data_IF_819166618357
#
_entry.id   IF_819166618357
#
_cell.length_a   1.000
_cell.length_b   1.000
_cell.length_c   1.000
_cell.angle_alpha   90.00
_cell.angle_beta   90.00
_cell.angle_gamma   90.00
#
_symmetry.space_group_name_H-M   'P 1'
#
loop_
_entity.id
_entity.type
_entity.pdbx_description
1 polymer ?
#
# COMPACT_ATOMS: atom_id res chain seq x y z
N UNK A 1 40.65 16.12 -14.12
CA UNK A 1 39.58 16.67 -13.84
C UNK A 1 38.26 15.45 -14.01
N UNK A 2 37.98 14.77 -13.03
CA UNK A 2 36.89 13.54 -12.87
C UNK A 2 35.83 14.01 -12.75
N UNK A 3 35.05 13.98 -13.83
CA UNK A 3 33.28 14.64 -13.57
C UNK A 3 32.53 14.01 -12.12
N UNK A 4 32.74 14.06 -11.32
CA UNK A 4 31.30 13.51 -9.99
C UNK A 4 29.92 13.10 -10.04
N UNK A 5 29.29 13.41 -11.57
CA UNK A 5 28.15 13.19 -11.63
C UNK A 5 28.06 12.08 -12.40
N UNK A 6 28.85 11.45 -13.20
CA UNK A 6 28.67 10.16 -13.41
C UNK A 6 27.66 9.11 -12.59
N UNK A 7 28.49 8.91 -11.59
CA UNK A 7 28.28 7.71 -10.64
C UNK A 7 27.74 7.91 -9.55
N UNK A 8 26.63 9.18 -9.32
CA UNK A 8 25.42 9.20 -8.91
C UNK A 8 24.35 9.06 -9.52
N UNK A 9 24.39 9.09 -10.69
CA UNK A 9 23.13 8.81 -11.41
C UNK A 9 23.17 7.17 -11.92
N UNK A 10 23.94 6.66 -11.86
CA UNK A 10 23.89 5.26 -12.07
C UNK A 10 23.43 4.75 -10.74
N UNK A 11 23.53 5.12 -9.94
CA UNK A 11 23.07 4.15 -8.63
C UNK A 11 21.57 5.04 -8.13
N UNK A 12 21.31 5.73 -8.49
CA UNK A 12 19.78 6.43 -8.59
C UNK A 12 19.11 5.44 -9.36
N UNK A 13 19.12 4.76 -10.84
CA UNK A 13 18.96 4.29 -11.63
C UNK A 13 18.34 2.96 -11.43
N UNK A 14 19.62 2.57 -10.46
CA UNK A 14 19.85 1.12 -9.63
C UNK A 14 18.72 1.01 -8.72
N UNK A 15 18.93 1.55 -7.78
CA UNK A 15 17.95 1.91 -6.47
C UNK A 15 15.83 1.97 -7.25
N UNK A 16 16.20 2.30 -7.82
CA UNK A 16 14.92 2.51 -9.03
C UNK A 16 14.44 1.55 -9.40
N UNK A 17 15.23 0.56 -9.99
CA UNK A 17 15.01 -0.51 -10.57
C UNK A 17 14.44 -1.64 -9.50
N UNK A 18 15.91 -1.59 -8.51
CA UNK A 18 15.40 -2.36 -7.21
C UNK A 18 13.92 -2.24 -6.56
N UNK A 19 13.20 -1.08 -6.81
CA UNK A 19 12.58 -0.63 -6.01
C UNK A 19 11.46 -1.34 -6.61
N UNK A 20 11.50 -0.91 -8.16
CA UNK A 20 10.08 -1.68 -8.86
C UNK A 20 10.14 -3.26 -8.63
N UNK A 21 11.42 -3.98 -8.47
CA UNK A 21 11.22 -5.40 -8.96
C UNK A 21 10.34 -5.74 -7.60
N UNK A 22 11.12 -5.11 -6.56
CA UNK A 22 10.67 -5.55 -5.00
C UNK A 22 8.88 -4.61 -5.04
N UNK A 23 8.72 -3.83 -5.52
CA UNK A 23 7.00 -3.52 -5.89
C UNK A 23 6.13 -4.70 -6.19
N UNK A 24 6.45 -5.34 -6.89
CA UNK A 24 6.11 -6.13 -8.01
C UNK A 24 5.95 -7.56 -6.94
N UNK A 25 7.05 -8.01 -6.07
CA UNK A 25 7.26 -9.12 -5.53
C UNK A 25 6.53 -8.70 -4.22
N UNK A 26 6.50 -7.47 -3.58
CA UNK A 26 5.75 -7.23 -2.23
C UNK A 26 4.30 -7.18 -2.68
N UNK A 27 3.63 -6.86 -3.66
CA UNK A 27 2.07 -6.70 -4.51
C UNK A 27 1.51 -8.12 -4.37
N UNK A 28 2.50 -9.04 -4.63
CA UNK A 28 2.50 -10.54 -5.35
C UNK A 28 1.66 -11.20 -3.59
N UNK A 29 3.16 -10.96 -2.45
CA UNK A 29 2.90 -11.39 -1.01
C UNK A 29 1.75 -10.48 0.18
N UNK A 30 1.75 -9.43 -0.64
CA UNK A 30 0.74 -8.72 0.40
C UNK A 30 -1.03 -9.41 -0.31
N UNK A 31 -1.15 -9.67 -1.43
CA UNK A 31 -2.46 -9.94 -1.86
C UNK A 31 -2.54 -11.50 -1.60
N UNK A 32 -1.34 -12.42 -1.44
CA UNK A 32 -1.62 -13.64 -0.92
C UNK A 32 -2.18 -13.56 1.02
N UNK A 33 -1.41 -12.78 1.68
CA UNK A 33 -1.37 -12.50 2.97
C UNK A 33 -2.75 -12.45 3.41
N UNK A 34 -3.10 -10.84 2.59
CA UNK A 34 -3.89 -10.19 2.67
C UNK A 34 -5.55 -11.42 2.58
N UNK A 35 -5.90 -12.24 1.81
CA UNK A 35 -6.67 -13.03 1.65
C UNK A 35 -6.92 -14.25 2.49
N UNK A 36 -5.54 -14.69 3.20
CA UNK A 36 -5.36 -15.53 4.08
C UNK A 36 -6.15 -15.10 5.71
N UNK A 37 -5.34 -14.06 5.63
CA UNK A 37 -5.29 -13.02 6.62
C UNK A 37 -6.88 -12.74 7.10
N UNK A 38 -7.33 -12.19 5.96
CA UNK A 38 -8.81 -11.71 6.44
C UNK A 38 -9.70 -13.28 6.26
N UNK A 39 -9.59 -14.10 5.89
CA UNK A 39 -10.82 -15.39 6.08
C UNK A 39 -10.31 -15.92 7.68
N UNK A 40 -8.87 -16.06 8.33
CA UNK A 40 -8.21 -16.33 9.52
C UNK A 40 -8.91 -14.98 10.21
N UNK A 41 -8.73 -13.85 10.24
CA UNK A 41 -8.98 -12.96 11.14
C UNK A 41 -10.61 -13.10 11.22
N UNK A 42 -11.22 -12.90 10.75
CA UNK A 42 -13.06 -12.87 10.55
C UNK A 42 -13.43 -14.15 10.92
N UNK A 43 -12.46 -15.20 10.86
CA UNK A 43 -13.33 -16.32 11.99
C UNK A 43 -12.91 -16.52 13.31
N UNK A 44 -11.87 -15.52 13.41
CA UNK A 44 -11.18 -15.80 14.84
C UNK A 44 -11.46 -14.43 15.44
N UNK A 45 -12.25 -13.67 14.99
CA UNK A 45 -12.60 -12.16 15.52
C UNK A 45 -13.94 -11.80 14.39
N UNK A 46 -14.88 -11.88 14.46
CA UNK A 46 -16.12 -11.78 13.65
C UNK A 46 -16.27 -10.45 13.61
N UNK A 47 -16.85 -9.71 12.36
CA UNK A 47 -16.83 -8.57 12.61
C UNK A 47 -18.52 -8.72 13.49
N UNK A 48 -18.65 -8.05 13.65
CA UNK A 48 -20.31 -7.05 14.33
C UNK A 48 -21.15 -6.69 13.11
N UNK A 49 -22.23 -6.74 13.53
CA UNK A 49 -23.26 -6.34 12.68
C UNK A 49 -23.53 -4.84 11.89
N UNK A 50 -23.35 -4.94 11.04
CA UNK A 50 -22.77 -3.32 10.02
C UNK A 50 -21.82 -2.89 10.24
N UNK A 51 -20.79 -3.55 10.45
CA UNK A 51 -19.27 -3.27 10.37
C UNK A 51 -18.54 -3.42 9.33
N UNK A 52 -19.18 -4.48 8.22
CA UNK A 52 -18.58 -4.68 6.81
C UNK A 52 -19.06 -3.57 6.00
N UNK A 53 -20.34 -2.91 6.51
CA UNK A 53 -20.54 -1.70 5.56
C UNK A 53 -19.78 -0.48 5.66
N UNK A 54 -18.95 -0.51 6.52
CA UNK A 54 -18.21 0.80 6.42
C UNK A 54 -16.88 0.87 5.82
N UNK A 55 -16.57 1.65 5.15
CA UNK A 55 -15.41 2.46 4.33
C UNK A 55 -14.38 1.86 4.69
N UNK A 56 -13.81 0.92 3.47
CA UNK A 56 -12.39 -0.04 3.74
C UNK A 56 -12.49 -1.27 4.80
N UNK A 57 -13.99 -1.29 5.17
CA UNK A 57 -14.38 -2.72 6.09
C UNK A 57 -13.73 -3.96 5.94
N UNK A 58 -14.47 -4.44 3.89
CA UNK A 58 -14.87 -5.27 3.18
C UNK A 58 -14.29 -5.40 2.11
N UNK A 59 -13.28 -5.85 1.84
CA UNK A 59 -12.45 -6.16 0.53
C UNK A 59 -13.01 -6.77 -0.48
N UNK A 60 -14.13 -8.06 -0.19
CA UNK A 60 -14.19 -9.08 -0.69
C UNK A 60 -15.49 -8.53 -1.29
N UNK A 61 -16.63 -7.94 -0.12
CA UNK A 61 -18.09 -7.75 -0.48
C UNK A 61 -17.92 -6.35 -1.05
N UNK A 62 -17.25 -5.31 -0.84
CA UNK A 62 -17.29 -3.83 -0.97
C UNK A 62 -16.57 -3.17 -1.28
N UNK A 63 -15.73 -4.06 -2.53
CA UNK A 63 -14.71 -3.27 -3.48
C UNK A 63 -14.93 -1.57 -3.74
N UNK A 64 -16.25 -1.51 -4.05
CA UNK A 64 -16.24 -0.17 -4.68
C UNK A 64 -16.28 0.76 -3.38
N UNK A 65 -16.47 0.41 -2.45
CA UNK A 65 -16.18 1.45 -0.85
C UNK A 65 -14.48 0.92 -0.29
N UNK A 66 -13.89 0.46 -0.99
CA UNK A 66 -12.40 0.39 -0.66
C UNK A 66 -11.16 2.26 -1.20
N UNK A 67 -10.81 2.37 -0.20
CA UNK A 67 -10.26 3.78 -0.07
C UNK A 67 -9.48 4.13 -1.28
N UNK A 68 -8.91 3.17 -2.31
CA UNK A 68 -8.54 3.15 -3.78
C UNK A 68 -9.42 3.88 -4.44
N UNK A 69 -10.75 3.09 -4.53
CA UNK A 69 -11.96 3.36 -4.92
C UNK A 69 -12.76 4.98 -4.82
N UNK A 70 -13.19 4.94 -3.49
CA UNK A 70 -13.41 5.93 -2.57
C UNK A 70 -11.95 7.44 -2.93
N UNK A 71 -10.83 6.97 -3.24
CA UNK A 71 -10.29 8.64 -3.84
C UNK A 71 -10.29 9.05 -5.32
N UNK A 72 -10.71 7.41 -6.12
CA UNK A 72 -11.04 7.78 -7.45
C UNK A 72 -12.00 8.64 -7.83
N UNK A 73 -13.14 8.41 -6.76
CA UNK A 73 -14.50 8.97 -7.11
C UNK A 73 -14.26 10.75 -7.00
N UNK A 74 -13.27 11.01 -5.55
CA UNK A 74 -13.36 12.19 -4.87
C UNK A 74 -12.40 12.76 -5.88
N UNK A 75 -11.56 12.65 -6.74
CA UNK A 75 -10.41 12.81 -7.55
C UNK A 75 -11.20 13.42 -8.68
N UNK A 76 -12.18 12.26 -9.35
CA UNK A 76 -12.81 12.90 -10.36
C UNK A 76 -14.06 13.93 -9.99
N UNK A 77 -14.75 14.17 -8.37
CA UNK A 77 -15.50 14.91 -8.29
C UNK A 77 -14.65 16.39 -7.80
N UNK A 78 -13.37 16.29 -7.82
CA UNK A 78 -12.45 18.01 -7.30
C UNK A 78 -12.32 18.05 -8.43
N UNK A 79 -12.09 17.24 -10.11
CA UNK A 79 -11.28 17.86 -11.37
C UNK A 79 -12.89 18.00 -12.29
N UNK A 80 -13.97 17.41 -11.98
CA UNK A 80 -14.78 17.18 -13.05
C UNK A 80 -16.72 17.46 -12.59
N UNK A 81 -16.60 17.38 -11.54
CA UNK A 81 -17.63 18.02 -10.61
C UNK A 81 -18.54 16.97 -9.96
N UNK A 82 -19.45 16.81 -9.17
CA UNK A 82 -19.85 15.67 -8.36
C UNK A 82 -20.80 14.78 -9.35
N UNK A 83 -21.42 15.49 -10.13
CA UNK A 83 -22.07 14.61 -11.64
C UNK A 83 -21.05 13.61 -12.14
N UNK A 84 -20.01 14.03 -12.24
CA UNK A 84 -19.12 13.35 -13.23
C UNK A 84 -19.14 12.30 -12.50
N UNK A 85 -18.52 12.54 -11.13
CA UNK A 85 -18.26 11.27 -10.14
C UNK A 85 -19.15 9.99 -9.74
N UNK A 86 -20.70 10.42 -9.83
CA UNK A 86 -21.77 9.63 -9.37
C UNK A 86 -22.03 9.03 -11.11
N UNK A 87 -21.87 9.35 -12.10
CA UNK A 87 -21.64 8.75 -13.31
C UNK A 87 -20.64 7.73 -14.00
N UNK A 88 -19.85 7.67 -12.94
CA UNK A 88 -18.83 6.42 -12.93
C UNK A 88 -19.62 5.26 -13.30
N UNK A 89 -19.22 4.25 -14.20
CA UNK A 89 -19.82 2.49 -13.77
C UNK A 89 -18.64 2.42 -13.14
N UNK A 90 -18.91 0.94 -12.75
CA UNK A 90 -18.14 0.21 -11.98
C UNK A 90 -16.15 -0.20 -12.43
N UNK A 91 -16.34 -0.10 -13.66
CA UNK A 91 -14.71 -0.44 -14.57
C UNK A 91 -14.00 0.70 -14.54
N UNK A 92 -14.68 1.56 -14.51
CA UNK A 92 -13.91 2.98 -14.43
C UNK A 92 -13.94 3.22 -13.06
N UNK A 93 -14.69 2.98 -11.57
CA UNK A 93 -13.61 2.88 -10.28
C UNK A 93 -12.92 1.73 -10.50
N UNK A 94 -13.18 0.83 -10.46
CA UNK A 94 -12.18 -0.51 -10.46
C UNK A 94 -10.68 0.54 -10.58
N UNK A 95 -11.18 0.73 -12.49
CA UNK A 95 -9.17 1.12 -12.82
C UNK A 95 -8.95 2.05 -12.24
N UNK A 96 -9.64 3.41 -11.93
CA UNK A 96 -9.13 4.18 -11.03
C UNK A 96 -8.76 4.22 -9.65
N UNK A 97 -9.08 2.79 -8.99
CA UNK A 97 -8.82 2.07 -7.46
C UNK A 97 -7.39 1.49 -7.66
N UNK A 98 -7.30 0.70 -8.87
CA UNK A 98 -6.61 -0.12 -9.17
C UNK A 98 -4.73 0.85 -9.65
N UNK A 99 -5.33 1.44 -10.02
CA UNK A 99 -3.89 3.07 -10.82
C UNK A 99 -3.75 3.28 -9.06
N UNK A 100 -4.46 3.88 -8.34
CA UNK A 100 -3.87 4.33 -6.60
C UNK A 100 -3.60 3.55 -6.03
N UNK A 101 -3.45 2.24 -5.93
CA UNK A 101 -2.96 1.21 -5.47
C UNK A 101 -1.45 0.50 -6.07
N UNK A 102 -1.87 0.78 -7.36
CA UNK A 102 -0.52 0.56 -7.95
C UNK A 102 0.83 1.34 -8.07
N UNK A 103 0.28 2.88 -7.98
CA UNK A 103 0.75 3.62 -7.35
C UNK A 103 1.56 3.65 -6.31
N UNK A 104 1.07 3.40 -5.53
CA UNK A 104 1.65 3.21 -4.01
C UNK A 104 2.34 1.96 -3.84
N UNK A 105 1.99 1.03 -4.21
CA UNK A 105 2.65 -0.47 -4.60
C UNK A 105 4.07 -0.47 -5.36
N UNK A 106 4.43 0.42 -6.22
CA UNK A 106 5.35 0.82 -6.81
C UNK A 106 6.00 2.00 -5.89
N UNK A 107 5.33 2.83 -5.18
CA UNK A 107 6.19 4.21 -5.30
C UNK A 107 7.09 3.83 -3.72
N UNK A 108 6.36 3.47 -2.86
CA UNK A 108 6.79 2.85 -1.74
C UNK A 108 8.67 2.49 -1.96
N UNK A 109 8.66 1.18 -2.31
CA UNK A 109 9.49 0.58 -2.72
C UNK A 109 10.60 1.20 -3.29
N UNK A 110 10.55 1.75 -4.29
CA UNK A 110 11.52 2.70 -4.95
C UNK A 110 12.00 3.96 -3.99
N UNK A 111 11.17 4.37 -2.85
CA UNK A 111 11.10 5.48 -1.99
C UNK A 111 12.63 4.78 -0.99
N UNK A 112 12.21 3.41 -0.82
CA UNK A 112 12.61 2.57 0.39
C UNK A 112 14.12 2.34 -0.14
N UNK A 113 14.17 1.53 -1.46
CA UNK A 113 15.08 1.70 -1.82
C UNK A 113 16.15 2.41 -1.92
N UNK A 114 15.70 3.72 -2.29
CA UNK A 114 16.48 4.89 -2.06
C UNK A 114 17.04 5.75 -0.66
N UNK A 115 15.86 5.32 0.69
CA UNK A 115 15.80 5.67 2.16
C UNK A 115 17.26 5.02 2.05
N UNK A 116 17.20 3.70 2.08
CA UNK A 116 17.44 2.70 2.78
C UNK A 116 18.82 2.46 2.57
N UNK A 117 19.51 2.60 1.08
CA UNK A 117 20.98 2.99 1.17
C UNK A 117 21.37 4.34 1.69
N UNK A 118 20.82 5.52 2.05
CA UNK A 118 21.23 6.20 3.03
C UNK A 118 21.47 6.35 3.91
N UNK A 119 20.36 5.67 4.72
CA UNK A 119 20.00 5.62 5.92
C UNK A 119 19.78 4.05 6.30
N UNK A 120 21.08 3.43 6.77
CA UNK A 120 20.99 1.74 7.01
C UNK A 120 20.48 1.09 7.80
N UNK A 121 19.69 2.50 8.66
CA UNK A 121 18.80 2.06 10.17
C UNK A 121 17.08 1.57 9.88
N UNK A 122 17.07 2.55 8.59
CA UNK A 122 15.56 2.79 7.97
C UNK A 122 15.74 0.90 7.83
N UNK A 123 16.27 0.20 7.40
CA UNK A 123 16.10 -1.51 7.35
C UNK A 123 15.64 -2.40 8.67
N UNK A 124 15.75 -1.78 9.91
CA UNK A 124 16.14 -1.80 11.36
C UNK A 124 14.28 -3.19 10.82
N UNK A 125 14.40 -3.90 11.69
CA UNK A 125 13.01 -5.08 11.54
C UNK A 125 13.37 -5.90 10.51
N UNK A 126 13.82 -5.38 9.04
CA UNK A 126 13.92 -6.30 8.51
C UNK A 126 12.37 -6.25 7.18
N UNK A 127 12.05 -4.59 7.41
CA UNK A 127 11.66 -4.28 6.46
C UNK A 127 10.06 -4.14 7.53
N UNK A 128 9.80 -5.01 8.47
CA UNK A 128 7.79 -5.07 8.89
C UNK A 128 8.18 -3.63 9.76
N UNK A 129 8.99 -2.96 10.13
CA UNK A 129 8.89 -1.31 10.70
C UNK A 129 8.35 -0.67 9.65
N UNK A 130 8.95 -0.90 8.38
CA UNK A 130 8.52 0.12 7.31
C UNK A 130 7.00 -0.01 6.77
N UNK A 131 6.90 -1.24 6.51
CA UNK A 131 5.42 -1.90 6.47
C UNK A 131 4.26 -1.67 7.12
N UNK A 132 4.77 -1.73 8.76
CA UNK A 132 3.45 -0.97 9.99
C UNK A 132 3.47 0.52 9.97
N UNK A 133 4.92 1.42 9.59
CA UNK A 133 4.93 2.60 9.25
C UNK A 133 4.28 3.08 8.23
N UNK A 134 4.13 3.00 7.15
CA UNK A 134 2.96 2.93 5.50
C UNK A 134 1.73 2.62 6.17
N UNK A 135 1.43 1.22 6.66
CA UNK A 135 0.01 1.60 7.25
C UNK A 135 -0.50 2.11 8.13
N UNK A 136 0.04 2.94 9.37
CA UNK A 136 0.26 3.56 10.35
C UNK A 136 -0.11 5.19 9.37
N UNK A 137 0.73 5.54 8.50
CA UNK A 137 0.74 6.17 7.84
C UNK A 137 -0.51 6.79 6.76
N UNK A 138 -0.65 5.64 6.30
CA UNK A 138 -2.15 5.62 5.38
C UNK A 138 -3.48 5.35 5.98
N UNK A 139 -3.57 4.02 6.28
CA UNK A 139 -4.73 3.91 7.16
C UNK A 139 -5.05 4.00 8.80
N UNK A 140 -4.24 4.70 9.52
CA UNK A 140 -4.34 4.58 10.47
C UNK A 140 -4.03 6.55 10.65
N UNK A 141 -3.90 7.03 9.59
CA UNK A 141 -4.41 9.18 9.98
C UNK A 141 -4.57 9.67 8.49
N UNK A 142 -3.95 8.88 7.10
CA UNK A 142 -4.32 9.91 5.79
C UNK A 142 -5.73 9.45 5.35
N UNK A 143 -5.82 8.29 5.69
CA UNK A 143 -6.92 7.97 5.11
C UNK A 143 -8.29 8.41 5.34
N UNK A 144 -8.44 7.78 7.01
CA UNK A 144 -9.49 8.45 7.77
C UNK A 144 -9.76 9.87 7.44
N UNK A 145 -8.26 10.22 7.60
CA UNK A 145 -8.66 12.06 7.39
C UNK A 145 -9.27 13.10 6.60
N UNK A 146 -8.97 11.69 4.94
CA UNK A 146 -9.65 12.18 3.99
C UNK A 146 -11.16 11.76 3.56
N UNK A 147 -11.48 11.10 4.78
CA UNK A 147 -12.95 10.30 4.68
C UNK A 147 -13.08 9.54 3.82
N UNK A 148 -12.22 9.16 3.04
CA UNK A 148 -12.01 7.91 2.08
C UNK A 148 -12.19 6.28 3.33
N UNK A 149 -11.81 6.33 4.33
CA UNK A 149 -12.03 5.20 4.78
C UNK A 149 -12.77 5.13 6.64
N UNK A 150 -13.63 4.68 7.36
CA UNK A 150 -14.11 5.10 8.67
C UNK A 150 -12.69 4.64 9.38
N UNK A 151 -13.18 5.18 10.88
CA UNK A 151 -11.89 5.31 11.70
C UNK A 151 -11.39 4.37 12.20
N UNK A 152 -10.08 3.98 12.15
CA UNK A 152 -9.40 2.39 12.77
C UNK A 152 -10.15 1.85 14.24
N UNK A 153 -10.74 3.09 14.82
CA UNK A 153 -11.55 2.76 15.99
C UNK A 153 -12.58 2.06 15.85
N UNK A 154 -13.62 2.30 14.81
CA UNK A 154 -14.78 1.71 14.24
C UNK A 154 -14.60 0.57 13.62
N UNK A 155 -13.55 0.06 12.29
CA UNK A 155 -13.52 -0.94 12.04
C UNK A 155 -12.88 -2.21 12.20
N UNK A 156 -13.81 -3.55 12.11
CA UNK A 156 -13.42 -4.75 12.89
C UNK A 156 -12.47 -5.30 13.33
N UNK A 157 -12.41 -5.36 14.16
CA UNK A 157 -10.80 -5.81 14.81
C UNK A 157 -10.22 -6.99 13.46
N UNK A 158 -10.99 -7.93 12.83
CA UNK A 158 -9.99 -8.71 11.74
C UNK A 158 -9.28 -7.82 10.57
N UNK A 159 -10.16 -6.03 10.42
CA UNK A 159 -8.99 -5.84 9.65
C UNK A 159 -7.63 -5.31 10.56
N UNK A 160 -7.30 -5.26 11.50
CA UNK A 160 -6.06 -5.03 11.59
C UNK A 160 -5.48 -5.71 11.80
N UNK A 161 -5.71 -7.33 11.56
CA UNK A 161 -5.13 -8.26 11.55
C UNK A 161 -5.19 -8.64 9.70
N UNK A 162 -6.20 -8.77 9.19
CA UNK A 162 -5.82 -8.73 7.51
C UNK A 162 -4.82 -7.59 6.63
N UNK A 163 -5.35 -6.36 7.04
CA UNK A 163 -4.67 -4.88 6.78
C UNK A 163 -3.57 -4.70 7.16
N UNK A 164 -3.31 -4.30 8.30
CA UNK A 164 -2.34 -4.56 9.08
C UNK A 164 -0.83 -5.11 9.12
N UNK A 165 -1.85 -6.42 9.21
CA UNK A 165 -0.63 -7.77 8.73
C UNK A 165 -0.07 -7.73 7.73
N UNK A 166 -0.90 -7.26 6.55
CA UNK A 166 -0.52 -7.38 4.95
C UNK A 166 0.49 -6.51 4.48
N UNK A 167 0.71 -5.63 5.48
CA UNK A 167 1.03 -4.32 5.23
C UNK A 167 2.48 -4.80 5.83
N UNK A 168 2.52 -5.55 6.73
CA UNK A 168 4.13 -6.02 7.47
C UNK A 168 4.77 -6.88 6.36
N UNK A 169 3.57 -7.98 6.11
CA UNK A 169 4.14 -8.87 5.04
C UNK A 169 4.66 -8.55 3.87
N UNK A 170 3.98 -7.14 3.10
CA UNK A 170 4.37 -6.66 2.26
C UNK A 170 5.81 -5.73 2.54
N UNK A 171 6.27 -4.83 3.70
CA UNK A 171 7.59 -4.73 3.88
C UNK A 171 8.46 -5.36 4.00
N UNK A 172 8.22 -6.63 4.54
CA UNK A 172 8.98 -8.08 4.71
C UNK A 172 9.43 -8.18 3.54
N UNK A 173 8.68 -8.64 2.73
CA UNK A 173 9.50 -8.96 1.06
C UNK A 173 9.88 -7.71 0.40
N UNK A 174 9.79 -6.45 0.34
CA UNK A 174 10.47 -4.95 -0.04
C UNK A 174 11.52 -5.20 0.59
N UNK A 175 11.69 -4.97 1.96
CA UNK A 175 13.14 -5.10 2.18
C UNK A 175 14.40 -6.37 1.94
N UNK A 176 13.41 -7.98 1.78
CA UNK A 176 14.57 -8.88 1.65
C UNK A 176 14.62 -8.66 0.15
N UNK A 177 13.59 -8.28 -1.20
CA UNK A 177 14.48 -8.06 -2.20
C UNK A 177 15.68 -7.18 -2.90
N UNK A 178 14.88 -5.97 -1.92
CA UNK A 178 15.74 -5.13 -2.36
C UNK A 178 17.12 -5.09 -1.33
N UNK A 179 17.26 -6.06 -0.64
CA UNK A 179 18.90 -5.97 0.15
C UNK A 179 19.55 -7.15 -1.07
N UNK A 180 18.32 -8.51 -1.33
CA UNK A 180 19.21 -9.33 -1.93
C UNK A 180 19.78 -9.27 -3.25
N UNK A 181 18.72 -8.11 -4.25
CA UNK A 181 19.26 -7.38 -5.44
C UNK A 181 20.48 -6.41 -5.09
N UNK A 182 20.52 -5.98 -4.12
CA UNK A 182 21.26 -4.75 -4.27
C UNK A 182 22.70 -5.99 -3.80
N UNK A 183 22.97 -6.89 -3.32
CA UNK A 183 24.28 -7.39 -3.02
C UNK A 183 24.20 -8.29 -4.07
N UNK A 184 23.75 -8.66 -4.87
CA UNK A 184 24.24 -9.40 -6.08
C UNK A 184 24.93 -7.89 -7.24
N UNK A 185 24.45 -6.85 -7.31
CA UNK A 185 24.44 -5.59 -8.33
C UNK A 185 25.93 -4.82 -7.63
N UNK A 186 26.24 -5.01 -6.55
CA UNK A 186 27.58 -4.79 -5.82
C UNK A 186 28.79 -5.07 -6.62
#
# INVERSE_FOLDING_TARGET
>A
MQYPGRVASSKLLTDVALGLAAGWVGSTVKAAAESSLQEWGERKLPPEPGQKELDGADPAGHGDRMPPSLLYRKLVAARKGQAAADALDDDDVEAGAQWFHRALAYGYPVFYAVLTRRVPLARAGGGAAGGAVLFAAFHGSTLPALGVQASPSELPKAWWVWEGGSHVAYGVAVDFVVDTLRRITR
#
